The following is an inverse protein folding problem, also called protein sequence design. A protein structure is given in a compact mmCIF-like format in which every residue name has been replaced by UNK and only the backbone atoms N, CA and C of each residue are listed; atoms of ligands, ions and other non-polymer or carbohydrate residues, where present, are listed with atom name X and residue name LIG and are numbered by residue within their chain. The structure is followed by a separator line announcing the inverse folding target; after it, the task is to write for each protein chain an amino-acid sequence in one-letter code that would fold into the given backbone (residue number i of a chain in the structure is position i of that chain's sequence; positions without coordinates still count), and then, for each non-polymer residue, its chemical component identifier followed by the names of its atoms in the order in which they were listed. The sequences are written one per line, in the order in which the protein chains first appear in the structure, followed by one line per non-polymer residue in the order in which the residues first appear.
data_IF_322961539666
#
_entry.id   IF_322961539666
#
_cell.length_a   1.000
_cell.length_b   1.000
_cell.length_c   1.000
_cell.angle_alpha   90.00
_cell.angle_beta   90.00
_cell.angle_gamma   90.00
#
_symmetry.space_group_name_H-M   'P 1'
#
loop_
_entity.id
_entity.type
_entity.pdbx_description
1 polymer ?
#
# COMPACT_ATOMS: atom_id res chain seq x y z
N UNK A 1 -13.95 -44.20 -29.43
CA UNK A 1 -14.08 -44.81 -28.25
C UNK A 1 -14.48 -45.96 -28.50
N UNK A 2 -14.26 -47.06 -27.63
CA UNK A 2 -15.29 -48.31 -27.49
C UNK A 2 -16.39 -48.56 -26.39
N UNK A 3 -17.20 -48.92 -26.78
CA UNK A 3 -18.95 -48.95 -25.96
C UNK A 3 -18.82 -50.31 -25.61
N UNK A 4 -20.08 -50.09 -25.11
CA UNK A 4 -20.87 -51.65 -24.87
C UNK A 4 -22.45 -51.30 -24.50
N UNK A 5 -22.97 -52.29 -25.59
CA UNK A 5 -24.28 -52.22 -26.20
C UNK A 5 -25.15 -53.29 -24.74
N UNK A 6 -26.12 -52.75 -24.46
CA UNK A 6 -26.78 -53.10 -23.05
C UNK A 6 -27.25 -55.02 -23.53
N UNK A 7 -27.59 -55.23 -24.60
CA UNK A 7 -27.98 -56.56 -25.24
C UNK A 7 -26.83 -57.15 -26.05
N UNK A 8 -25.23 -56.75 -25.39
CA UNK A 8 -24.61 -58.00 -26.29
C UNK A 8 -24.61 -58.76 -24.87
N UNK A 9 -24.82 -60.32 -25.08
CA UNK A 9 -24.76 -61.07 -23.66
C UNK A 9 -23.59 -62.18 -24.21
N UNK A 10 -23.01 -61.71 -25.31
CA UNK A 10 -22.14 -63.01 -25.31
C UNK A 10 -20.51 -62.18 -25.19
N UNK A 11 -20.26 -60.72 -25.26
CA UNK A 11 -18.83 -59.96 -25.30
C UNK A 11 -18.90 -60.29 -23.80
N UNK A 12 -17.09 -60.12 -23.48
CA UNK A 12 -16.85 -60.25 -21.66
C UNK A 12 -16.95 -58.79 -21.52
N UNK A 13 -17.93 -58.11 -21.47
CA UNK A 13 -18.31 -56.67 -21.05
C UNK A 13 -16.41 -55.77 -20.45
N UNK A 14 -15.39 -56.23 -21.97
CA UNK A 14 -14.05 -55.34 -21.52
C UNK A 14 -13.60 -54.58 -22.25
N UNK A 15 -12.55 -54.27 -23.12
CA UNK A 15 -12.28 -53.20 -24.05
C UNK A 15 -12.21 -54.23 -25.45
N UNK A 16 -12.74 -55.91 -25.66
CA UNK A 16 -12.61 -56.14 -26.69
C UNK A 16 -14.17 -56.12 -27.29
N UNK A 17 -14.98 -55.15 -26.31
CA UNK A 17 -16.40 -55.95 -26.61
C UNK A 17 -17.02 -54.89 -27.74
N UNK A 18 -16.09 -53.85 -28.27
CA UNK A 18 -16.70 -53.11 -29.49
C UNK A 18 -15.46 -52.54 -30.48
N UNK A 19 -16.03 -52.33 -31.49
CA UNK A 19 -14.54 -51.48 -32.64
C UNK A 19 -14.28 -50.22 -31.72
N UNK A 20 -13.51 -49.55 -32.79
CA UNK A 20 -13.35 -48.06 -32.15
C UNK A 20 -14.89 -47.34 -32.90
N UNK A 21 -15.48 -46.37 -32.31
CA UNK A 21 -16.40 -46.11 -32.85
C UNK A 21 -16.60 -44.15 -32.99
N UNK A 22 -16.49 -43.65 -33.82
CA UNK A 22 -16.46 -42.42 -33.70
C UNK A 22 -17.51 -41.39 -32.95
N UNK A 23 -16.81 -40.46 -32.29
CA UNK A 23 -17.72 -39.50 -31.42
C UNK A 23 -17.98 -37.99 -32.39
N UNK A 24 -19.75 -38.12 -33.07
CA UNK A 24 -19.97 -36.73 -33.37
C UNK A 24 -19.43 -35.66 -32.46
N UNK A 25 -18.81 -34.02 -32.89
CA UNK A 25 -18.79 -33.36 -31.87
C UNK A 25 -19.39 -32.12 -32.57
N UNK A 26 -20.32 -31.38 -32.08
CA UNK A 26 -20.79 -30.20 -32.20
C UNK A 26 -20.55 -29.08 -33.47
N UNK A 27 -19.03 -28.98 -33.08
CA UNK A 27 -18.05 -28.43 -34.05
C UNK A 27 -16.64 -28.82 -34.47
N UNK A 28 -16.23 -29.70 -35.62
CA UNK A 28 -15.13 -30.19 -35.67
C UNK A 28 -14.56 -29.89 -36.79
N UNK A 29 -13.72 -28.99 -36.64
CA UNK A 29 -12.49 -28.25 -37.94
C UNK A 29 -11.00 -29.07 -37.58
N UNK A 30 -10.37 -28.91 -38.69
CA UNK A 30 -8.75 -29.16 -38.78
C UNK A 30 -7.65 -28.53 -37.74
N UNK A 31 -7.86 -29.00 -36.26
CA UNK A 31 -7.38 -28.61 -34.89
C UNK A 31 -7.70 -27.38 -34.45
N UNK A 32 -9.62 -27.50 -34.34
CA UNK A 32 -10.20 -26.28 -33.88
C UNK A 32 -11.94 -26.93 -33.79
N UNK A 33 -12.71 -26.28 -32.71
CA UNK A 33 -13.61 -26.84 -32.70
C UNK A 33 -14.06 -27.05 -31.48
N UNK A 34 -15.17 -27.58 -31.07
CA UNK A 34 -15.37 -28.32 -29.63
C UNK A 34 -15.26 -29.98 -29.62
N UNK A 35 -14.64 -30.52 -28.58
CA UNK A 35 -14.17 -31.62 -27.95
C UNK A 35 -14.74 -32.00 -26.60
N UNK A 36 -15.60 -32.66 -26.88
CA UNK A 36 -16.37 -33.49 -25.51
C UNK A 36 -16.39 -35.24 -25.71
N UNK A 37 -15.30 -35.60 -25.27
CA UNK A 37 -15.61 -37.38 -25.29
C UNK A 37 -15.85 -37.69 -23.96
N UNK A 38 -17.29 -38.36 -24.61
CA UNK A 38 -17.53 -39.51 -23.17
C UNK A 38 -16.55 -40.50 -22.79
N UNK A 39 -17.23 -40.37 -21.43
CA UNK A 39 -16.44 -41.44 -20.05
C UNK A 39 -17.35 -42.73 -19.70
N UNK A 40 -15.91 -43.58 -19.36
CA UNK A 40 -16.98 -44.85 -18.53
C UNK A 40 -18.26 -44.32 -17.69
N UNK A 41 -18.91 -45.20 -17.68
CA UNK A 41 -19.98 -44.86 -16.97
C UNK A 41 -21.64 -43.66 -17.54
N UNK A 42 -21.00 -42.60 -18.67
CA UNK A 42 -22.08 -42.40 -20.00
C UNK A 42 -22.64 -43.21 -20.72
N UNK A 43 -24.22 -42.91 -20.94
CA UNK A 43 -24.60 -43.31 -21.96
C UNK A 43 -24.70 -42.06 -23.29
N UNK A 44 -24.35 -43.42 -24.47
CA UNK A 44 -24.55 -42.65 -25.58
C UNK A 44 -25.46 -43.01 -26.56
N UNK A 45 -25.94 -42.29 -27.73
CA UNK A 45 -26.73 -42.59 -28.70
C UNK A 45 -25.83 -42.92 -29.99
N UNK A 46 -25.61 -44.30 -30.27
CA UNK A 46 -25.22 -44.29 -31.81
C UNK A 46 -26.20 -44.63 -32.75
N UNK A 47 -25.71 -43.98 -33.68
CA UNK A 47 -26.49 -44.06 -35.10
C UNK A 47 -25.27 -45.06 -35.88
N UNK A 48 -25.21 -45.50 -37.24
CA UNK A 48 -24.95 -46.16 -38.20
C UNK A 48 -25.35 -45.45 -39.69
N UNK A 49 -23.80 -44.97 -39.90
CA UNK A 49 -23.65 -44.26 -41.55
C UNK A 49 -24.18 -44.97 -42.30
N UNK A 50 -25.52 -44.39 -43.49
CA UNK A 50 -26.14 -45.08 -43.86
C UNK A 50 -27.06 -46.24 -43.85
N UNK A 51 -27.37 -46.60 -42.10
CA UNK A 51 -28.02 -47.85 -42.51
C UNK A 51 -26.93 -48.82 -42.00
N UNK A 52 -25.95 -48.44 -42.31
CA UNK A 52 -24.64 -49.52 -41.93
C UNK A 52 -23.89 -50.59 -41.05
N UNK A 53 -24.11 -51.42 -40.03
CA UNK A 53 -24.23 -51.32 -38.70
C UNK A 53 -22.82 -51.79 -38.67
N UNK A 54 -21.76 -51.86 -39.77
CA UNK A 54 -20.65 -51.85 -39.25
C UNK A 54 -19.76 -50.69 -39.24
N UNK A 55 -20.45 -49.40 -39.31
CA UNK A 55 -19.86 -48.15 -39.69
C UNK A 55 -20.65 -47.15 -38.17
N UNK A 56 -20.51 -47.84 -37.11
CA UNK A 56 -21.05 -46.98 -36.22
C UNK A 56 -20.90 -45.40 -36.24
N UNK A 57 -21.85 -44.53 -35.13
CA UNK A 57 -20.85 -43.10 -34.94
C UNK A 57 -22.16 -42.80 -33.40
N UNK A 58 -21.51 -42.31 -32.82
CA UNK A 58 -21.90 -41.71 -31.66
C UNK A 58 -22.43 -40.38 -31.89
N UNK A 59 -23.86 -40.03 -31.70
CA UNK A 59 -24.14 -39.02 -32.17
C UNK A 59 -24.98 -37.90 -31.52
N UNK A 60 -25.20 -38.48 -29.94
CA UNK A 60 -25.74 -37.89 -28.41
C UNK A 60 -25.18 -38.28 -27.63
N UNK A 61 -25.76 -37.85 -26.54
CA UNK A 61 -25.94 -38.53 -25.01
C UNK A 61 -27.16 -37.98 -24.73
N UNK A 62 -27.31 -38.57 -23.59
CA UNK A 62 -28.70 -38.75 -22.32
C UNK A 62 -28.62 -38.83 -21.22
N UNK A 63 -28.89 -37.90 -20.12
CA UNK A 63 -29.08 -38.18 -19.19
C UNK A 63 -29.83 -39.74 -18.74
N UNK A 64 -29.95 -40.49 -17.94
CA UNK A 64 -30.04 -41.71 -17.26
C UNK A 64 -30.66 -41.46 -15.92
N UNK A 65 -31.96 -42.37 -15.02
CA UNK A 65 -32.06 -42.09 -14.00
C UNK A 65 -30.89 -42.90 -12.81
N UNK A 66 -30.39 -43.04 -13.41
CA UNK A 66 -28.86 -43.35 -12.73
C UNK A 66 -27.40 -42.20 -12.91
N UNK A 67 -27.82 -41.72 -14.20
CA UNK A 67 -26.88 -40.57 -14.09
C UNK A 67 -27.41 -39.33 -14.39
N UNK A 68 -27.56 -38.58 -13.36
CA UNK A 68 -29.19 -37.72 -14.09
C UNK A 68 -27.79 -36.25 -14.01
N UNK A 69 -29.02 -35.14 -14.39
CA UNK A 69 -28.46 -34.18 -14.87
C UNK A 69 -27.24 -33.31 -13.83
N UNK A 70 -26.69 -31.80 -14.16
CA UNK A 70 -25.76 -31.80 -13.00
C UNK A 70 -26.72 -30.49 -11.92
N UNK A 71 -27.77 -30.25 -12.36
CA UNK A 71 -28.70 -29.75 -11.42
C UNK A 71 -30.68 -30.54 -11.97
N UNK A 72 -30.95 -30.47 -10.85
CA UNK A 72 -32.49 -31.24 -10.24
C UNK A 72 -33.55 -30.30 -11.48
N UNK A 73 -34.23 -30.89 -12.34
CA UNK A 73 -35.24 -30.61 -12.65
C UNK A 73 -36.58 -31.13 -12.35
N UNK A 74 -37.22 -30.32 -12.10
CA UNK A 74 -37.52 -29.21 -13.09
C UNK A 74 -36.98 -28.00 -12.52
N UNK A 75 -36.28 -28.50 -11.18
CA UNK A 75 -36.29 -27.09 -10.34
C UNK A 75 -35.54 -25.88 -11.34
N UNK A 76 -34.02 -26.22 -12.04
CA UNK A 76 -33.69 -25.87 -12.17
C UNK A 76 -33.60 -25.45 -14.03
N UNK A 77 -34.77 -25.23 -14.42
CA UNK A 77 -34.91 -25.34 -16.10
C UNK A 77 -34.74 -24.19 -16.83
N UNK A 78 -34.17 -23.18 -15.61
CA UNK A 78 -33.54 -21.83 -16.31
C UNK A 78 -32.48 -21.51 -16.33
N UNK A 79 -31.34 -23.19 -16.00
CA UNK A 79 -29.96 -23.15 -16.02
C UNK A 79 -29.52 -23.82 -17.32
N UNK A 80 -28.43 -22.92 -17.57
CA UNK A 80 -27.20 -23.76 -19.00
C UNK A 80 -26.17 -23.49 -18.24
N UNK A 81 -25.59 -24.64 -18.33
CA UNK A 81 -24.15 -25.19 -17.84
C UNK A 81 -23.53 -25.89 -18.89
N UNK A 82 -21.98 -25.56 -18.74
CA UNK A 82 -20.67 -26.30 -19.32
C UNK A 82 -20.18 -26.72 -18.23
N UNK A 83 -20.46 -28.20 -17.50
CA UNK A 83 -19.62 -28.45 -16.46
C UNK A 83 -18.86 -29.78 -16.95
N UNK A 84 -17.93 -29.74 -16.51
CA UNK A 84 -16.70 -30.74 -16.20
C UNK A 84 -16.60 -31.85 -15.16
N UNK A 85 -15.76 -32.75 -15.33
CA UNK A 85 -15.64 -33.04 -13.72
C UNK A 85 -14.00 -33.65 -13.98
N UNK A 86 -13.47 -33.04 -13.03
CA UNK A 86 -11.96 -33.52 -12.46
C UNK A 86 -11.67 -35.25 -12.94
N UNK A 87 -10.83 -36.02 -13.98
CA UNK A 87 -10.20 -37.00 -13.91
C UNK A 87 -9.85 -37.24 -13.07
N UNK A 88 -10.13 -38.57 -12.09
CA UNK A 88 -9.59 -39.20 -11.31
C UNK A 88 -9.76 -38.61 -10.08
N UNK A 89 -10.85 -37.14 -9.97
CA UNK A 89 -10.72 -36.17 -8.58
C UNK A 89 -12.40 -35.83 -8.68
N UNK A 90 -12.62 -34.91 -7.60
CA UNK A 90 -13.97 -34.61 -7.35
C UNK A 90 -14.12 -33.39 -7.70
N UNK A 91 -13.30 -32.89 -8.37
CA UNK A 91 -13.45 -31.14 -8.90
C UNK A 91 -14.11 -30.97 -9.90
N UNK A 92 -14.29 -29.83 -10.59
CA UNK A 92 -15.06 -29.15 -11.66
C UNK A 92 -14.60 -28.13 -12.39
N UNK A 93 -14.88 -27.68 -13.63
CA UNK A 93 -14.76 -26.45 -14.18
C UNK A 93 -15.97 -26.13 -14.66
N UNK A 94 -16.73 -25.18 -14.51
CA UNK A 94 -17.81 -24.77 -14.62
C UNK A 94 -17.68 -23.32 -15.56
N UNK A 95 -18.87 -22.99 -16.59
CA UNK A 95 -20.03 -22.33 -17.11
C UNK A 95 -21.08 -22.29 -16.91
N UNK A 96 -21.72 -21.21 -16.51
CA UNK A 96 -23.14 -21.52 -15.92
C UNK A 96 -23.99 -20.55 -16.49
N UNK A 97 -24.73 -20.34 -16.67
CA UNK A 97 -25.99 -19.03 -16.85
C UNK A 97 -27.31 -19.66 -16.15
N UNK A 98 -28.00 -18.02 -15.25
CA UNK A 98 -28.97 -18.54 -14.91
C UNK A 98 -30.01 -17.40 -15.69
N UNK A 99 -30.99 -17.46 -16.44
CA UNK A 99 -31.64 -16.73 -16.89
C UNK A 99 -33.24 -16.14 -16.60
N UNK A 100 -33.59 -16.77 -14.82
CA UNK A 100 -34.59 -16.46 -13.90
C UNK A 100 -33.95 -15.07 -13.42
N UNK A 101 -35.73 -14.14 -14.09
CA UNK A 101 -35.67 -12.82 -13.68
C UNK A 101 -35.53 -12.62 -12.00
N UNK A 102 -34.43 -11.68 -12.28
CA UNK A 102 -34.24 -11.23 -10.66
C UNK A 102 -33.20 -12.05 -9.86
N UNK A 103 -32.57 -13.24 -10.71
CA UNK A 103 -31.68 -14.13 -9.64
C UNK A 103 -30.42 -14.50 -11.48
N UNK A 104 -30.55 -13.54 -12.57
CA UNK A 104 -29.57 -13.62 -13.47
C UNK A 104 -28.50 -13.82 -13.26
N UNK A 105 -27.35 -14.80 -13.32
CA UNK A 105 -25.92 -15.13 -12.63
C UNK A 105 -25.28 -15.74 -14.20
N UNK A 106 -23.89 -15.18 -14.05
CA UNK A 106 -22.98 -16.15 -15.14
C UNK A 106 -22.58 -16.07 -14.14
N UNK A 107 -21.94 -17.60 -14.06
CA UNK A 107 -20.66 -18.45 -12.58
C UNK A 107 -19.95 -18.58 -13.66
N UNK A 108 -18.34 -18.10 -13.07
CA UNK A 108 -17.23 -19.36 -13.60
C UNK A 108 -16.37 -19.58 -12.88
N UNK A 109 -15.95 -21.06 -12.85
CA UNK A 109 -15.45 -21.61 -12.03
C UNK A 109 -14.38 -22.53 -12.38
N UNK A 110 -12.82 -22.26 -12.42
CA UNK A 110 -12.08 -23.12 -12.58
C UNK A 110 -11.30 -23.68 -11.27
N UNK A 111 -10.86 -25.09 -11.28
CA UNK A 111 -11.03 -25.96 -10.22
C UNK A 111 -9.68 -25.56 -10.19
N UNK A 112 -8.41 -25.08 -10.82
CA UNK A 112 -7.08 -25.07 -10.46
C UNK A 112 -6.52 -23.61 -11.04
N UNK A 113 -6.32 -23.75 -12.05
CA UNK A 113 -5.73 -22.43 -13.00
C UNK A 113 -6.88 -21.57 -14.22
N UNK A 114 -7.05 -20.55 -13.84
CA UNK A 114 -7.62 -19.79 -14.82
C UNK A 114 -6.81 -18.72 -15.46
N UNK A 115 -6.55 -19.03 -16.71
CA UNK A 115 -5.99 -18.37 -17.59
C UNK A 115 -6.57 -16.97 -18.46
N UNK A 116 -6.76 -16.05 -18.17
CA UNK A 116 -7.53 -14.66 -18.62
C UNK A 116 -6.46 -13.64 -19.41
N UNK A 117 -6.74 -14.39 -21.06
CA UNK A 117 -5.56 -13.21 -21.53
C UNK A 117 -6.13 -12.76 -22.96
N UNK A 118 -6.12 -11.35 -22.90
CA UNK A 118 -6.44 -10.31 -23.83
C UNK A 118 -5.54 -9.67 -24.90
N UNK A 119 -5.54 -10.20 -25.63
CA UNK A 119 -4.03 -9.62 -26.56
C UNK A 119 -4.52 -8.15 -27.38
N UNK A 120 -5.72 -7.52 -27.17
CA UNK A 120 -5.64 -6.06 -27.57
C UNK A 120 -6.33 -5.38 -26.40
N UNK A 121 -7.84 -5.01 -26.21
CA UNK A 121 -8.47 -4.53 -25.33
C UNK A 121 -8.83 -5.43 -24.05
N UNK A 122 -8.78 -4.74 -22.80
CA UNK A 122 -10.15 -5.40 -21.84
C UNK A 122 -10.97 -4.46 -21.13
N UNK A 123 -12.19 -4.19 -21.58
CA UNK A 123 -12.79 -3.19 -20.54
C UNK A 123 -13.52 -3.58 -19.37
N UNK A 124 -13.98 -3.38 -18.18
CA UNK A 124 -14.30 -3.90 -16.67
C UNK A 124 -15.50 -2.79 -16.38
N UNK A 125 -16.12 -3.23 -16.59
CA UNK A 125 -17.18 -2.17 -15.83
C UNK A 125 -18.12 -3.06 -14.78
N UNK A 126 -18.01 -2.54 -13.42
CA UNK A 126 -19.04 -2.91 -12.26
C UNK A 126 -19.93 -2.06 -11.87
N UNK A 127 -21.31 -2.23 -12.08
CA UNK A 127 -22.49 -1.26 -11.61
C UNK A 127 -22.68 -0.99 -9.96
N UNK A 128 -22.35 -1.53 -9.64
CA UNK A 128 -22.43 -1.53 -7.89
C UNK A 128 -20.81 -1.82 -6.97
N UNK A 129 -21.21 -3.32 -6.32
CA UNK A 129 -19.56 -3.71 -5.66
C UNK A 129 -18.85 -4.47 -6.46
N UNK A 130 -17.90 -4.25 -6.05
CA UNK A 130 -16.57 -4.95 -6.30
C UNK A 130 -16.13 -6.03 -4.85
N UNK A 131 -15.77 -7.22 -4.62
CA UNK A 131 -14.50 -7.40 -3.86
C UNK A 131 -13.70 -8.35 -4.42
N UNK A 132 -12.85 -8.21 -3.84
CA UNK A 132 -11.09 -8.93 -4.05
C UNK A 132 -10.58 -9.52 -3.01
N UNK A 133 -10.04 -10.50 -3.27
CA UNK A 133 -9.41 -11.69 -2.07
C UNK A 133 -8.49 -12.22 -2.53
N UNK A 134 -7.44 -11.92 -2.71
CA UNK A 134 -6.14 -12.49 -2.80
C UNK A 134 -5.13 -13.13 -1.62
N UNK A 135 -5.19 -14.46 -1.23
CA UNK A 135 -4.44 -14.89 -0.61
C UNK A 135 -3.17 -14.91 0.12
N UNK A 136 -2.58 -14.94 -1.07
CA UNK A 136 -1.18 -15.08 -0.97
C UNK A 136 -0.54 -13.75 -1.62
N UNK A 137 -0.54 -13.90 -2.50
CA UNK A 137 0.86 -12.41 -3.26
C UNK A 137 0.00 -11.69 -4.84
N UNK A 138 -0.32 -11.02 -4.67
CA UNK A 138 -0.64 -9.79 -5.73
C UNK A 138 0.68 -9.30 -5.89
N UNK A 139 0.61 -9.13 -7.72
CA UNK A 139 1.85 -8.48 -8.41
C UNK A 139 1.36 -7.67 -9.34
N UNK A 140 1.15 -6.20 -9.31
CA UNK A 140 0.58 -5.35 -10.34
C UNK A 140 1.43 -4.76 -10.94
N UNK A 141 1.84 -4.51 -12.38
CA UNK A 141 2.70 -4.29 -13.49
C UNK A 141 1.66 -3.24 -14.50
N UNK A 142 2.04 -1.97 -14.25
CA UNK A 142 1.37 -0.90 -15.44
C UNK A 142 3.08 -0.66 -15.84
N UNK A 143 3.05 -0.79 -17.53
CA UNK A 143 4.07 -0.60 -18.64
C UNK A 143 4.23 1.68 -18.98
N UNK A 144 2.84 1.80 -18.86
CA UNK A 144 2.58 3.32 -18.84
C UNK A 144 2.35 3.74 -17.58
N UNK A 145 0.98 4.48 -17.53
CA UNK A 145 0.42 5.70 -16.28
C UNK A 145 -0.61 4.81 -15.53
N UNK A 146 -0.98 4.83 -14.15
CA UNK A 146 -1.46 4.51 -13.83
C UNK A 146 -2.73 5.82 -12.96
N UNK A 147 -3.69 6.15 -13.04
CA UNK A 147 -4.36 7.04 -12.81
C UNK A 147 -5.85 6.31 -11.56
N UNK A 148 -5.61 6.65 -10.88
CA UNK A 148 -6.95 6.60 -9.34
C UNK A 148 -7.50 7.24 -8.94
N UNK A 149 -8.93 7.78 -8.64
CA UNK A 149 -10.09 8.47 -8.27
C UNK A 149 -10.48 7.79 -7.30
N UNK A 150 -10.72 7.78 -6.03
CA UNK A 150 -12.24 8.25 -5.29
C UNK A 150 -12.65 8.83 -4.85
N UNK A 151 -13.99 8.50 -4.77
CA UNK A 151 -14.93 9.25 -4.73
C UNK A 151 -15.09 10.27 -3.39
N UNK A 152 -14.98 9.08 -2.30
CA UNK A 152 -15.42 9.53 -0.70
C UNK A 152 -14.06 9.02 -0.25
N UNK A 153 -14.02 7.82 0.48
CA UNK A 153 -13.05 7.59 1.96
C UNK A 153 -11.98 6.67 1.05
N UNK A 154 -10.38 6.53 1.47
CA UNK A 154 -9.71 5.89 1.33
C UNK A 154 -9.17 5.21 2.32
N UNK A 155 -8.92 4.12 2.91
CA UNK A 155 -8.19 3.22 3.69
C UNK A 155 -7.38 2.21 3.62
N UNK A 156 -5.82 2.15 4.07
CA UNK A 156 -4.99 1.67 4.00
C UNK A 156 -4.25 1.13 4.70
N UNK A 157 -4.05 -0.40 4.69
CA UNK A 157 -3.55 -0.92 6.01
C UNK A 157 -2.20 -1.56 5.60
N UNK A 158 -1.13 -1.68 5.91
CA UNK A 158 0.18 -1.99 5.72
C UNK A 158 0.71 -2.49 7.25
N UNK A 159 0.19 -4.01 7.34
CA UNK A 159 0.81 -4.61 8.57
C UNK A 159 2.59 -4.71 9.12
N UNK A 160 2.87 -4.86 7.53
CA UNK A 160 4.49 -5.05 7.99
C UNK A 160 5.63 -3.72 7.32
N UNK A 161 5.85 -3.45 6.00
CA UNK A 161 6.67 -3.09 5.94
C UNK A 161 6.06 -1.83 4.47
N UNK A 162 5.95 -0.16 4.18
CA UNK A 162 5.87 -0.11 2.91
C UNK A 162 7.28 0.64 2.38
N UNK A 163 7.28 0.40 1.29
CA UNK A 163 9.05 0.90 1.02
C UNK A 163 8.05 1.61 -0.05
N UNK A 164 8.24 3.38 -0.67
CA UNK A 164 8.09 3.81 -1.56
C UNK A 164 9.29 4.63 -2.17
N UNK A 165 9.73 4.46 -3.92
CA UNK A 165 10.80 4.64 -4.09
C UNK A 165 10.35 5.05 -6.15
N UNK A 166 10.77 7.14 -5.64
CA UNK A 166 9.69 7.98 -6.67
C UNK A 166 11.27 8.33 -7.68
N UNK A 167 11.14 8.11 -8.43
CA UNK A 167 12.45 8.46 -9.71
C UNK A 167 12.53 9.78 -10.02
N UNK A 168 11.28 10.51 -9.29
CA UNK A 168 11.41 12.21 -9.83
C UNK A 168 10.51 12.90 -8.85
N UNK A 169 9.25 13.81 -9.04
CA UNK A 169 8.96 14.39 -7.49
C UNK A 169 7.68 13.66 -7.25
N UNK A 170 7.57 14.32 -5.74
CA UNK A 170 6.13 13.65 -5.16
C UNK A 170 5.70 14.96 -4.55
N UNK A 171 4.66 15.33 -5.28
CA UNK A 171 3.69 16.51 -4.73
C UNK A 171 2.35 15.88 -4.22
N UNK A 172 2.32 17.14 -2.57
CA UNK A 172 1.25 15.86 -2.10
C UNK A 172 0.32 17.19 -1.39
N UNK A 173 -1.20 17.48 -2.18
CA UNK A 173 -1.57 18.49 -1.35
C UNK A 173 -2.70 18.07 -0.34
N UNK A 174 -2.89 18.42 0.96
CA UNK A 174 -3.71 18.20 2.04
C UNK A 174 -4.73 19.32 2.23
N UNK A 175 -5.80 19.52 2.08
CA UNK A 175 -6.49 20.31 2.03
C UNK A 175 -6.65 21.12 3.63
N UNK A 176 -7.14 20.01 4.52
CA UNK A 176 -7.06 19.98 6.03
C UNK A 176 -5.75 19.48 6.68
N UNK A 177 -6.06 18.88 7.71
CA UNK A 177 -5.09 17.92 8.38
C UNK A 177 -3.97 17.63 7.88
N UNK A 178 -3.16 16.84 8.16
CA UNK A 178 -2.06 15.89 8.07
C UNK A 178 -1.31 15.44 9.53
N UNK A 179 -1.81 14.46 9.71
CA UNK A 179 -1.05 13.51 10.92
C UNK A 179 -0.12 12.87 10.64
N UNK A 180 0.82 12.91 11.65
CA UNK A 180 2.06 12.15 11.38
C UNK A 180 2.20 11.58 12.64
N UNK A 181 2.14 10.50 13.03
CA UNK A 181 2.62 9.52 14.17
C UNK A 181 3.43 8.30 14.01
N UNK A 182 4.91 8.80 14.59
CA UNK A 182 6.13 7.67 14.40
C UNK A 182 6.16 7.15 15.51
N UNK A 183 6.09 5.68 15.38
CA UNK A 183 6.56 5.61 17.20
C UNK A 183 8.20 5.00 17.65
N UNK A 184 8.66 5.49 16.38
CA UNK A 184 10.76 5.34 16.71
C UNK A 184 11.27 6.55 15.99
N UNK A 185 12.00 6.61 14.98
CA UNK A 185 13.21 7.19 14.13
C UNK A 185 12.00 8.01 12.87
N UNK A 186 12.15 9.13 13.17
CA UNK A 186 11.94 10.10 11.35
C UNK A 186 12.56 10.63 11.47
N UNK A 187 13.81 10.56 10.03
CA UNK A 187 14.96 11.08 9.36
C UNK A 187 14.22 11.74 8.12
N UNK A 188 15.05 12.73 8.25
CA UNK A 188 14.78 13.39 6.69
C UNK A 188 15.93 14.26 6.19
N UNK A 189 16.55 13.76 5.19
CA UNK A 189 18.00 14.12 4.61
C UNK A 189 17.45 15.10 2.96
N UNK A 190 17.42 16.53 2.93
CA UNK A 190 17.37 17.51 1.74
C UNK A 190 18.71 18.21 1.19
N UNK A 191 19.39 17.44 0.31
CA UNK A 191 20.35 17.85 -0.37
C UNK A 191 20.59 19.67 -0.62
N UNK A 192 19.21 20.31 -1.18
CA UNK A 192 19.00 21.71 -1.17
C UNK A 192 17.75 22.23 -0.01
N UNK A 193 17.25 22.66 -0.79
CA UNK A 193 16.69 23.85 0.80
C UNK A 193 15.36 22.99 1.27
N UNK A 194 14.83 23.38 2.42
CA UNK A 194 13.72 23.08 3.18
C UNK A 194 12.67 24.22 3.89
N UNK A 195 12.25 24.19 3.11
CA UNK A 195 11.39 25.93 3.57
C UNK A 195 10.29 25.45 4.43
N UNK A 196 10.24 25.84 5.40
CA UNK A 196 8.97 25.87 6.00
C UNK A 196 8.32 27.16 6.37
N UNK A 197 6.48 27.25 5.94
CA UNK A 197 6.10 28.41 6.16
C UNK A 197 4.89 27.74 6.83
N UNK A 198 4.92 28.85 7.99
CA UNK A 198 3.45 28.57 9.27
C UNK A 198 2.28 29.28 9.20
N UNK A 199 1.35 29.45 9.31
CA UNK A 199 0.57 30.60 9.19
C UNK A 199 0.10 30.80 10.52
N UNK A 200 0.52 30.13 11.29
CA UNK A 200 -0.07 30.56 13.13
C UNK A 200 1.37 30.38 13.89
N UNK A 201 0.95 29.05 14.34
CA UNK A 201 2.06 28.65 15.86
C UNK A 201 2.76 27.62 15.33
N UNK A 202 3.78 27.82 15.76
CA UNK A 202 4.96 26.63 15.39
C UNK A 202 5.36 25.88 16.91
N UNK A 203 5.22 25.30 16.89
CA UNK A 203 5.78 24.57 18.61
C UNK A 203 6.68 23.19 17.98
N UNK A 204 7.88 23.49 18.65
CA UNK A 204 8.62 22.08 19.00
C UNK A 204 8.92 21.93 20.40
N UNK A 205 8.77 20.38 20.42
CA UNK A 205 8.96 20.48 21.82
C UNK A 205 9.87 19.04 22.18
N UNK A 206 10.87 19.05 22.59
CA UNK A 206 12.06 18.31 22.97
C UNK A 206 12.17 17.09 24.20
N UNK A 207 12.11 16.18 24.62
CA UNK A 207 12.35 16.00 25.90
C UNK A 207 13.61 16.29 26.58
N UNK A 208 14.45 15.70 25.63
CA UNK A 208 16.41 15.57 26.13
C UNK A 208 16.52 16.70 25.15
N UNK A 209 17.81 16.21 24.26
CA UNK A 209 18.28 17.20 23.91
C UNK A 209 17.90 18.07 22.23
N UNK A 210 17.96 18.85 22.42
CA UNK A 210 17.92 19.90 20.33
C UNK A 210 19.38 20.57 20.65
N UNK A 211 19.50 20.52 19.03
CA UNK A 211 20.64 21.06 18.91
C UNK A 211 20.25 21.70 17.44
N UNK A 212 20.77 22.91 17.02
CA UNK A 212 20.44 23.20 16.24
C UNK A 212 21.77 24.29 15.51
N UNK A 213 22.11 23.91 14.22
CA UNK A 213 23.51 24.18 13.97
C UNK A 213 23.41 24.79 12.01
N UNK A 214 23.76 26.01 12.54
CA UNK A 214 23.64 26.48 11.24
C UNK A 214 25.69 27.12 10.71
N UNK A 215 25.66 26.60 9.35
CA UNK A 215 27.23 26.92 9.25
C UNK A 215 27.58 28.72 8.72
N UNK A 216 27.02 29.54 8.91
CA UNK A 216 26.81 30.45 8.48
C UNK A 216 25.88 31.55 9.20
N UNK A 217 24.72 31.75 9.37
CA UNK A 217 23.62 32.32 9.62
C UNK A 217 22.43 31.61 10.77
N UNK A 218 22.03 31.45 11.87
CA UNK A 218 21.38 31.11 12.67
C UNK A 218 20.66 32.85 12.79
N UNK A 219 19.60 33.09 12.25
CA UNK A 219 18.92 34.16 12.83
C UNK A 219 17.35 34.22 13.36
N UNK A 220 16.60 34.47 14.29
CA UNK A 220 15.49 34.73 14.80
C UNK A 220 15.44 36.48 15.05
N UNK A 221 14.32 36.49 14.20
CA UNK A 221 13.92 37.86 14.44
C UNK A 221 12.27 37.64 15.01
N UNK A 222 12.02 38.70 16.27
CA UNK A 222 10.54 38.90 16.71
C UNK A 222 10.17 40.04 17.49
N UNK A 223 9.58 39.94 17.97
CA UNK A 223 8.91 40.62 19.00
C UNK A 223 9.72 40.77 20.15
N UNK A 224 9.54 39.57 20.85
CA UNK A 224 10.07 39.31 21.90
C UNK A 224 10.89 38.22 21.92
N UNK A 225 11.93 38.11 22.53
CA UNK A 225 12.92 37.04 22.45
C UNK A 225 12.95 37.17 23.62
N UNK A 226 12.42 35.52 24.15
CA UNK A 226 12.77 34.89 25.64
C UNK A 226 13.65 33.37 25.38
N UNK A 227 14.70 33.76 26.08
CA UNK A 227 15.60 32.59 26.66
C UNK A 227 15.63 32.33 27.95
N UNK A 228 15.62 30.82 28.25
CA UNK A 228 14.95 30.64 29.84
C UNK A 228 16.28 29.61 29.98
N UNK A 229 16.70 29.72 31.01
CA UNK A 229 17.62 28.21 31.60
C UNK A 229 17.17 28.00 33.12
N UNK A 230 17.38 26.47 33.21
CA UNK A 230 16.78 26.64 34.66
C UNK A 230 17.90 26.37 35.41
N UNK A 231 18.87 25.68 34.64
CA UNK A 231 20.39 26.06 35.65
C UNK A 231 21.84 27.12 35.17
N UNK A 232 21.43 27.12 33.64
CA UNK A 232 22.51 27.91 33.03
C UNK A 232 22.18 28.52 31.70
N UNK A 233 22.81 29.67 31.55
CA UNK A 233 22.08 30.44 30.01
C UNK A 233 23.84 30.78 29.59
N UNK A 234 23.96 30.30 28.76
CA UNK A 234 25.34 30.98 28.25
C UNK A 234 25.60 31.57 27.12
N UNK A 235 26.01 32.84 26.47
CA UNK A 235 26.47 33.01 25.68
C UNK A 235 28.11 33.26 25.18
N UNK A 236 28.47 32.34 24.07
CA UNK A 236 29.93 32.46 24.29
C UNK A 236 30.27 33.13 22.66
N UNK A 237 31.55 33.70 22.52
CA UNK A 237 32.19 34.01 21.52
C UNK A 237 33.66 33.75 21.58
N UNK A 238 34.47 33.40 20.77
CA UNK A 238 35.89 33.68 20.66
C UNK A 238 36.67 34.58 21.76
N UNK A 239 35.96 35.47 22.01
CA UNK A 239 37.18 36.81 22.55
C UNK A 239 36.28 37.10 24.20
N UNK A 240 35.32 36.27 24.37
CA UNK A 240 34.61 36.21 25.77
C UNK A 240 32.98 35.36 25.96
N UNK A 241 32.39 35.71 26.64
CA UNK A 241 31.23 34.92 27.44
C UNK A 241 30.58 35.67 29.08
N UNK A 242 28.94 35.52 28.05
CA UNK A 242 28.20 35.83 29.11
C UNK A 242 27.62 34.94 29.38
N UNK A 243 27.70 34.51 31.17
CA UNK A 243 27.04 33.70 31.93
C UNK A 243 25.99 33.62 32.39
N UNK A 244 24.90 33.57 32.60
CA UNK A 244 23.70 33.64 33.47
C UNK A 244 23.27 32.15 34.59
N UNK A 245 23.27 32.03 35.81
CA UNK A 245 23.26 31.31 36.25
C UNK A 245 22.13 31.63 37.64
N UNK A 246 22.04 30.58 39.00
CA UNK A 246 21.87 30.73 39.67
C UNK A 246 22.47 31.72 41.01
N UNK A 247 23.72 32.15 40.54
CA UNK A 247 24.98 32.76 41.36
C UNK A 247 24.71 34.43 40.88
N UNK A 248 23.99 34.60 39.84
CA UNK A 248 23.96 35.52 38.96
C UNK A 248 24.59 36.26 37.59
N UNK A 249 24.92 37.30 37.36
CA UNK A 249 25.65 37.50 35.82
C UNK A 249 26.59 37.41 35.92
N UNK A 250 27.68 36.60 35.40
CA UNK A 250 29.27 37.02 35.14
C UNK A 250 29.39 37.24 33.35
N UNK A 251 30.29 38.37 33.72
CA UNK A 251 30.63 38.75 32.25
C UNK A 251 32.45 38.19 32.56
N UNK A 252 32.69 37.54 31.18
CA UNK A 252 34.24 36.98 30.80
C UNK A 252 34.84 37.15 30.03
N UNK A 253 36.18 38.08 29.64
CA UNK A 253 36.84 38.82 28.76
C UNK A 253 36.88 40.36 28.61
N UNK A 254 37.53 40.98 27.57
CA UNK A 254 37.25 42.36 27.36
C UNK A 254 35.77 42.59 27.67
N UNK A 255 35.39 43.70 28.35
CA UNK A 255 34.08 44.52 28.23
C UNK A 255 34.11 45.47 28.23
N UNK A 256 33.75 45.77 26.97
CA UNK A 256 33.56 47.52 26.44
C UNK A 256 32.51 48.23 26.72
N UNK A 257 31.73 48.83 27.76
CA UNK A 257 30.55 49.62 27.70
C UNK A 257 31.09 50.96 27.04
N UNK A 258 29.60 51.41 26.15
CA UNK A 258 29.75 52.63 25.43
C UNK A 258 28.44 53.24 26.04
N UNK A 259 28.54 54.33 26.91
CA UNK A 259 28.01 55.21 27.34
C UNK A 259 28.21 55.58 28.85
N UNK A 260 27.13 55.92 30.02
CA UNK A 260 27.14 55.72 31.27
C UNK A 260 26.67 54.83 31.87
N UNK A 261 27.52 54.30 32.99
CA UNK A 261 27.13 52.80 34.01
C UNK A 261 26.67 53.53 35.39
N UNK A 262 25.61 53.49 35.50
CA UNK A 262 25.14 53.87 36.58
C UNK A 262 24.93 52.53 37.56
N UNK A 263 25.64 53.03 38.55
CA UNK A 263 24.99 51.87 39.82
C UNK A 263 24.32 52.42 40.65
N UNK A 264 22.98 51.92 40.80
CA UNK A 264 22.25 52.34 41.80
C UNK A 264 22.08 50.93 42.86
N UNK A 265 22.89 51.62 44.35
CA UNK A 265 23.11 50.55 45.32
C UNK A 265 21.73 50.39 46.29
N UNK A 266 21.37 49.40 46.68
CA UNK A 266 20.29 49.24 47.83
C UNK A 266 21.19 48.70 48.95
N UNK A 267 21.21 49.66 49.83
CA UNK A 267 22.11 49.19 51.72
C UNK A 267 21.79 47.68 51.44
N UNK A 268 22.29 46.97 52.97
CA UNK A 268 23.02 47.59 53.92
C UNK A 268 24.11 47.31 54.52
N UNK A 269 24.77 48.79 54.25
CA UNK A 269 26.57 48.98 54.84
C UNK A 269 27.50 48.11 54.32
N UNK A 270 28.07 48.93 53.72
CA UNK A 270 29.00 48.54 52.70
C UNK A 270 29.54 48.22 51.60
N UNK A 271 29.25 48.48 50.65
CA UNK A 271 29.38 47.98 49.04
C UNK A 271 30.78 48.85 48.81
N UNK A 272 31.86 47.95 48.84
CA UNK A 272 33.33 48.56 48.27
C UNK A 272 33.00 48.96 46.72
N UNK A 273 33.02 50.22 46.27
CA UNK A 273 33.35 50.21 44.77
C UNK A 273 34.21 49.24 43.81
N UNK A 274 34.10 49.03 42.56
CA UNK A 274 35.09 48.46 41.10
C UNK A 274 36.17 49.02 41.91
N UNK A 275 37.17 47.62 42.44
CA UNK A 275 38.71 47.44 42.62
C UNK A 275 39.43 47.61 41.57
N UNK A 276 39.23 48.38 40.40
CA UNK A 276 40.32 48.49 39.47
C UNK A 276 41.62 48.47 39.38
N UNK A 277 42.07 47.21 39.74
CA UNK A 277 43.78 47.19 39.21
C UNK A 277 44.35 47.22 38.28
N UNK A 278 44.86 48.24 37.60
CA UNK A 278 45.32 48.39 36.08
C UNK A 278 46.38 47.14 36.25
N UNK A 279 46.11 46.61 35.25
CA UNK A 279 46.88 45.40 34.56
C UNK A 279 47.51 46.47 33.45
N UNK A 280 48.94 47.18 34.08
CA UNK A 280 50.02 47.35 33.32
C UNK A 280 49.76 48.37 32.26
N UNK A 281 50.23 49.85 32.52
CA UNK A 281 50.70 50.80 31.36
C UNK A 281 49.83 51.86 30.65
N UNK A 282 49.13 52.68 31.29
CA UNK A 282 49.03 53.60 30.94
C UNK A 282 47.45 54.45 31.89
N UNK A 283 48.97 56.20 32.51
CA UNK A 283 48.12 56.85 33.85
C UNK A 283 46.39 56.89 33.43
N UNK A 284 45.68 57.62 34.23
CA UNK A 284 44.74 58.32 34.37
C UNK A 284 45.18 59.10 35.30
N UNK A 285 44.38 60.29 33.95
CA UNK A 285 45.04 61.84 35.05
C UNK A 285 43.42 61.78 35.72
N UNK A 286 43.46 62.24 37.40
CA UNK A 286 42.37 62.31 38.39
C UNK A 286 42.38 63.71 38.66
N UNK A 287 42.33 64.42 38.69
CA UNK A 287 42.62 66.08 38.92
C UNK A 287 41.25 66.49 39.56
N UNK A 288 40.17 66.09 39.71
CA UNK A 288 39.01 66.45 40.51
C UNK A 288 38.46 65.81 41.21
N UNK A 289 39.15 64.87 41.87
CA UNK A 289 38.80 63.88 43.12
C UNK A 289 38.75 65.08 44.29
N UNK A 290 37.48 65.75 44.48
CA UNK A 290 37.00 65.88 45.97
C UNK A 290 36.09 64.92 46.98
N UNK A 291 36.82 64.40 47.90
CA UNK A 291 35.98 63.63 48.73
C UNK A 291 35.52 64.33 49.80
N UNK A 292 34.57 63.95 49.94
CA UNK A 292 33.62 64.75 51.20
C UNK A 292 32.58 63.81 51.18
#
# INVERSE_FOLDING_TARGET
MKIRFPWDRVGSHDEHSSCWVRVSQGWAGAQYGSQMLPRIGQEVIVNFLEGDPDQPIITGRTYHSTTEPPYPLPKHKTRMTIKSKTHKGNGFNELRFEDEKGQEEIFLHAEKDHNHIVNHDETSQIGHDRTEQVSRNETVNIGHDRMETVGLDESLTINRDQMRHIGRNRISKIEKDNLLNIGNNYQVNVHADTIIKVGKDTTIEVAQNGEWLAGDLLESICKHFNIEGYEEVRLQGPAGEIVVNQEGITLIGNVRIEGELTEEGGSPEAVNPFDTKPNGTRPVDIQDLIIS
#
